data_IF_531568571371
#
_entry.id   IF_531568571371
#
_cell.length_a   1.000
_cell.length_b   1.000
_cell.length_c   1.000
_cell.angle_alpha   90.00
_cell.angle_beta   90.00
_cell.angle_gamma   90.00
#
_symmetry.space_group_name_H-M   'P 1'
#
loop_
_entity.id
_entity.type
_entity.pdbx_description
1 polymer ?
#
# COMPACT_ATOMS: atom_id res chain seq x y z
N UNK A 1 -23.55 -77.67 22.79
CA UNK A 1 -24.32 -77.81 21.57
C UNK A 1 -23.32 -76.86 20.66
N UNK A 2 -23.26 -78.12 19.20
CA UNK A 2 -22.13 -76.87 18.39
C UNK A 2 -22.83 -75.59 17.62
N UNK A 3 -22.33 -74.78 17.19
CA UNK A 3 -22.58 -73.47 16.38
C UNK A 3 -23.44 -74.38 14.60
N UNK A 4 -22.89 -74.96 14.69
CA UNK A 4 -23.38 -75.37 13.03
C UNK A 4 -24.35 -75.39 12.23
N UNK A 5 -25.50 -75.88 13.55
CA UNK A 5 -26.91 -75.60 13.31
C UNK A 5 -27.77 -75.04 12.39
N UNK A 6 -26.99 -73.59 12.93
CA UNK A 6 -27.98 -72.24 12.41
C UNK A 6 -27.10 -72.00 10.99
N UNK A 7 -25.73 -72.06 10.54
CA UNK A 7 -25.17 -72.08 9.17
C UNK A 7 -26.27 -72.96 8.40
N UNK A 8 -26.28 -74.03 8.42
CA UNK A 8 -27.03 -74.88 7.70
C UNK A 8 -28.49 -74.89 7.61
N UNK A 9 -29.32 -74.29 8.73
CA UNK A 9 -30.42 -73.86 8.94
C UNK A 9 -30.87 -73.09 7.80
N UNK A 10 -29.40 -71.56 7.84
CA UNK A 10 -29.68 -70.63 7.12
C UNK A 10 -29.69 -70.34 5.10
N UNK A 11 -28.76 -71.75 5.08
CA UNK A 11 -28.58 -71.71 3.54
C UNK A 11 -29.47 -72.93 3.09
N UNK A 12 -30.61 -73.64 3.52
CA UNK A 12 -31.40 -74.15 3.41
C UNK A 12 -32.88 -72.98 3.37
N UNK A 13 -32.96 -72.22 3.90
CA UNK A 13 -33.48 -71.23 4.20
C UNK A 13 -33.41 -70.15 2.55
N UNK A 14 -32.13 -69.91 2.42
CA UNK A 14 -31.69 -69.20 1.55
C UNK A 14 -32.20 -69.28 0.15
N UNK A 15 -32.26 -71.00 0.10
CA UNK A 15 -32.57 -71.83 -1.10
C UNK A 15 -34.12 -71.81 -1.25
N UNK A 16 -34.71 -71.58 -0.75
CA UNK A 16 -36.11 -71.73 -1.08
C UNK A 16 -36.78 -70.53 -0.65
N UNK A 17 -36.83 -69.34 0.03
CA UNK A 17 -36.94 -68.03 -0.52
C UNK A 17 -36.46 -67.45 -0.67
N UNK A 18 -36.84 -66.11 -1.34
CA UNK A 18 -35.53 -65.21 -1.68
C UNK A 18 -34.83 -64.33 -0.32
N UNK A 19 -33.76 -63.86 -0.20
CA UNK A 19 -33.49 -63.15 0.58
C UNK A 19 -34.31 -61.78 0.97
N UNK A 20 -34.46 -61.10 -0.02
CA UNK A 20 -35.77 -60.14 -0.22
C UNK A 20 -37.03 -60.60 0.93
N UNK A 21 -37.48 -62.03 0.92
CA UNK A 21 -38.52 -62.06 1.47
C UNK A 21 -38.69 -62.73 2.36
N UNK A 22 -37.55 -63.38 2.83
CA UNK A 22 -36.61 -63.87 4.23
C UNK A 22 -36.96 -62.58 5.40
N UNK A 23 -36.39 -61.27 4.39
CA UNK A 23 -36.19 -59.82 5.68
C UNK A 23 -37.61 -59.61 5.87
N UNK A 24 -38.51 -59.56 4.87
CA UNK A 24 -40.11 -59.43 5.25
C UNK A 24 -40.65 -59.72 5.98
N UNK A 25 -40.06 -61.18 6.05
CA UNK A 25 -41.36 -62.57 6.81
C UNK A 25 -40.98 -62.55 7.89
N UNK A 26 -39.54 -62.50 8.30
CA UNK A 26 -38.92 -62.84 9.60
C UNK A 26 -38.61 -61.63 9.84
N UNK A 27 -38.90 -61.01 11.35
CA UNK A 27 -38.95 -59.71 12.06
C UNK A 27 -37.29 -59.72 12.48
N UNK A 28 -36.90 -61.11 13.13
CA UNK A 28 -36.19 -60.85 13.88
C UNK A 28 -34.66 -60.85 12.93
N UNK A 29 -34.98 -60.80 11.32
CA UNK A 29 -33.51 -61.05 10.42
C UNK A 29 -33.94 -59.27 10.15
N UNK A 30 -34.66 -58.89 9.88
CA UNK A 30 -35.13 -57.62 10.05
C UNK A 30 -34.57 -56.46 10.84
N UNK A 31 -34.59 -57.02 12.05
CA UNK A 31 -33.75 -56.87 13.14
C UNK A 31 -32.82 -56.87 13.21
N UNK A 32 -31.46 -57.92 12.89
CA UNK A 32 -30.15 -57.88 12.75
C UNK A 32 -29.57 -57.68 11.42
N UNK A 33 -30.20 -57.30 10.49
CA UNK A 33 -29.82 -56.66 9.24
C UNK A 33 -29.60 -55.49 9.42
N UNK A 34 -30.47 -54.55 10.25
CA UNK A 34 -30.67 -53.39 10.45
C UNK A 34 -29.92 -53.08 11.41
N UNK A 35 -29.44 -53.59 12.77
CA UNK A 35 -28.25 -53.70 13.74
C UNK A 35 -27.05 -53.43 13.04
N UNK A 36 -26.75 -54.57 12.10
CA UNK A 36 -25.59 -54.63 11.33
C UNK A 36 -25.72 -53.21 10.14
N UNK A 37 -26.52 -52.90 9.38
CA UNK A 37 -26.30 -51.51 8.97
C UNK A 37 -26.42 -50.69 9.90
N UNK A 38 -26.84 -50.10 10.81
CA UNK A 38 -26.94 -48.92 11.34
C UNK A 38 -25.38 -49.10 12.67
N UNK A 39 -24.77 -49.75 12.04
CA UNK A 39 -22.97 -49.64 12.76
C UNK A 39 -22.44 -48.96 12.01
N UNK A 40 -22.54 -47.95 11.67
CA UNK A 40 -22.01 -47.03 11.27
C UNK A 40 -20.63 -47.20 12.01
N UNK A 41 -19.03 -47.22 11.88
CA UNK A 41 -18.30 -46.40 12.43
C UNK A 41 -18.13 -44.95 12.76
N UNK A 42 -18.71 -44.76 13.66
CA UNK A 42 -18.73 -42.89 14.01
C UNK A 42 -17.40 -42.62 12.94
N UNK A 43 -17.70 -41.86 12.01
CA UNK A 43 -16.74 -40.90 11.17
C UNK A 43 -16.97 -39.72 11.88
N UNK A 44 -16.38 -39.30 13.60
CA UNK A 44 -15.62 -38.35 14.00
C UNK A 44 -15.04 -37.72 12.62
N UNK A 45 -15.66 -36.54 11.90
CA UNK A 45 -15.32 -35.97 10.88
C UNK A 45 -14.00 -35.12 11.06
N UNK A 46 -13.23 -36.03 10.49
CA UNK A 46 -11.75 -35.78 10.94
C UNK A 46 -11.69 -34.33 10.67
N UNK A 47 -11.72 -33.47 11.48
CA UNK A 47 -11.20 -31.95 11.09
C UNK A 47 -9.91 -32.04 10.22
N UNK A 48 -10.10 -31.55 9.17
CA UNK A 48 -8.94 -31.62 7.98
C UNK A 48 -7.38 -30.93 9.20
N UNK A 49 -6.52 -31.58 9.75
CA UNK A 49 -5.31 -30.87 10.34
C UNK A 49 -5.26 -29.40 9.74
N UNK A 50 -5.02 -28.73 10.00
CA UNK A 50 -4.68 -27.08 9.64
C UNK A 50 -3.28 -27.38 9.58
N UNK A 51 -2.36 -27.67 9.02
CA UNK A 51 -0.59 -27.71 8.73
C UNK A 51 -0.51 -25.76 8.44
N UNK A 52 0.06 -25.09 9.12
CA UNK A 52 0.12 -23.66 7.98
C UNK A 52 1.48 -23.81 7.62
N UNK A 53 1.38 -23.63 5.99
CA UNK A 53 2.68 -23.21 5.33
C UNK A 53 3.02 -21.46 5.87
N UNK A 54 4.15 -21.52 5.52
CA UNK A 54 4.90 -20.03 6.20
C UNK A 54 5.99 -20.49 5.48
N UNK A 55 5.58 -18.80 4.21
CA UNK A 55 6.99 -18.56 3.02
C UNK A 55 6.28 -18.53 2.03
N UNK A 56 7.68 -18.75 1.11
CA UNK A 56 7.35 -18.80 -0.07
C UNK A 56 6.62 -19.72 -0.71
N UNK A 57 6.22 -20.80 0.35
CA UNK A 57 5.83 -22.11 -0.63
C UNK A 57 4.44 -21.66 -0.16
N UNK A 58 3.52 -20.62 0.20
CA UNK A 58 2.38 -20.03 0.00
C UNK A 58 1.58 -19.16 -1.08
N UNK A 59 3.27 -18.67 -1.72
CA UNK A 59 3.13 -18.27 -3.25
C UNK A 59 2.91 -19.36 -4.68
N UNK A 60 3.60 -20.54 -4.44
CA UNK A 60 3.57 -21.50 -5.51
C UNK A 60 2.25 -22.05 -5.14
N UNK A 61 1.58 -21.92 -3.93
CA UNK A 61 0.40 -22.70 -3.88
C UNK A 61 -0.82 -22.10 -3.76
N UNK A 62 -1.12 -20.80 -3.87
CA UNK A 62 -2.05 -19.53 -3.84
C UNK A 62 -2.44 -19.57 -4.76
N UNK A 63 -1.50 -19.51 -5.57
CA UNK A 63 -1.28 -18.67 -7.07
C UNK A 63 -1.54 -17.33 -6.98
N UNK A 64 -2.10 -16.20 -5.89
CA UNK A 64 -1.82 -15.08 -5.90
C UNK A 64 -1.20 -14.28 -5.66
N UNK A 65 -0.82 -13.16 -6.58
CA UNK A 65 0.64 -12.77 -6.56
C UNK A 65 0.34 -11.86 -5.32
N UNK A 66 1.33 -11.74 -4.52
CA UNK A 66 1.53 -10.65 -3.18
C UNK A 66 1.59 -9.10 -3.57
N UNK A 67 1.00 -8.73 -3.59
CA UNK A 67 1.89 -6.90 -3.60
C UNK A 67 2.75 -6.47 -2.66
N UNK A 68 4.01 -6.46 -3.77
CA UNK A 68 5.37 -6.12 -3.07
C UNK A 68 4.73 -4.53 -2.55
N UNK A 69 5.79 -4.51 -1.32
CA UNK A 69 5.96 -3.12 -0.33
C UNK A 69 7.27 -2.89 -0.75
N UNK A 70 7.23 -1.58 -0.82
CA UNK A 70 8.27 -0.70 -1.47
C UNK A 70 8.70 0.32 -0.29
N UNK A 71 9.79 0.56 0.14
CA UNK A 71 11.01 1.19 0.88
C UNK A 71 10.60 2.66 0.76
N UNK A 72 10.60 3.56 1.66
CA UNK A 72 10.86 5.17 1.57
C UNK A 72 11.68 5.32 0.78
N UNK A 73 11.72 6.27 -0.65
CA UNK A 73 12.56 6.22 -1.74
C UNK A 73 13.33 7.44 -1.12
N UNK A 74 13.32 8.33 -0.08
CA UNK A 74 13.57 9.61 0.22
C UNK A 74 12.88 10.62 -0.39
N UNK A 75 13.36 11.81 -0.15
CA UNK A 75 12.63 13.26 -0.59
C UNK A 75 12.63 13.35 -2.08
N UNK A 76 11.36 14.17 -2.41
CA UNK A 76 11.18 14.26 -3.94
C UNK A 76 11.68 15.59 -4.03
N UNK A 77 12.78 15.43 -4.27
CA UNK A 77 13.01 16.74 -5.16
C UNK A 77 13.98 17.17 -6.09
N UNK A 78 13.88 18.48 -7.09
CA UNK A 78 14.32 19.09 -7.51
C UNK A 78 15.00 20.05 -8.02
N UNK A 79 15.67 20.50 -9.11
CA UNK A 79 16.48 21.68 -9.26
C UNK A 79 15.47 22.64 -9.97
N UNK A 80 15.27 23.93 -9.69
CA UNK A 80 14.20 25.09 -9.80
C UNK A 80 15.12 25.97 -10.42
N UNK A 81 14.82 26.87 -11.05
CA UNK A 81 15.90 28.13 -11.13
C UNK A 81 14.62 29.27 -10.89
N UNK A 82 14.80 30.35 -10.50
CA UNK A 82 14.40 31.69 -10.66
C UNK A 82 15.60 32.70 -11.13
N UNK A 83 14.89 33.42 -11.87
CA UNK A 83 16.12 34.69 -12.57
C UNK A 83 17.43 34.13 -12.99
N UNK A 84 17.13 32.63 -13.37
CA UNK A 84 17.84 32.01 -14.46
C UNK A 84 18.97 31.55 -12.96
N UNK A 85 18.80 31.63 -11.73
CA UNK A 85 19.69 31.20 -10.66
C UNK A 85 19.20 29.72 -10.12
N UNK A 86 20.09 28.69 -10.46
CA UNK A 86 19.90 27.45 -9.69
C UNK A 86 19.21 27.62 -8.07
N UNK A 87 18.35 26.44 -7.68
CA UNK A 87 17.86 26.76 -7.01
C UNK A 87 17.48 24.93 -6.41
N UNK A 88 18.86 24.54 -5.53
CA UNK A 88 19.14 22.79 -5.76
C UNK A 88 18.28 22.21 -4.30
N UNK A 89 17.45 21.15 -4.44
CA UNK A 89 16.96 20.53 -2.96
C UNK A 89 15.64 21.24 -2.90
N UNK A 90 14.97 21.39 -3.97
CA UNK A 90 13.70 22.24 -3.58
C UNK A 90 12.85 21.40 -4.24
N UNK A 91 12.22 21.25 -3.00
CA UNK A 91 11.08 20.17 -1.93
C UNK A 91 9.57 20.20 -2.96
N UNK A 92 9.00 18.47 -3.21
CA UNK A 92 7.95 19.00 -4.00
C UNK A 92 6.74 18.26 -3.43
N UNK A 93 5.79 19.09 -2.68
CA UNK A 93 5.40 18.44 -1.51
C UNK A 93 3.80 18.75 -1.81
N UNK A 94 2.83 17.43 -1.85
CA UNK A 94 1.74 17.19 -2.04
C UNK A 94 0.55 17.11 -0.93
N UNK A 95 1.36 17.23 0.02
CA UNK A 95 0.79 17.69 1.66
C UNK A 95 0.96 18.89 1.89
N UNK A 96 1.87 19.94 1.19
CA UNK A 96 1.50 21.10 1.60
C UNK A 96 0.65 21.88 1.02
N UNK A 97 0.01 22.99 1.21
CA UNK A 97 -1.32 23.76 0.82
C UNK A 97 -0.90 24.86 0.06
N UNK A 98 0.04 25.14 0.05
CA UNK A 98 0.78 26.34 -0.17
C UNK A 98 2.46 26.08 -0.84
N UNK A 99 2.83 27.12 -1.48
CA UNK A 99 4.05 27.54 -1.96
C UNK A 99 4.97 27.99 -0.74
N UNK A 100 6.05 27.51 -0.37
CA UNK A 100 6.99 28.17 0.79
C UNK A 100 8.54 28.41 0.59
N UNK A 101 8.45 29.76 0.56
CA UNK A 101 10.58 30.24 0.20
C UNK A 101 10.90 30.56 1.82
N UNK A 102 12.32 30.02 2.11
CA UNK A 102 13.15 30.74 3.08
C UNK A 102 13.58 32.36 2.59
N UNK A 103 13.32 33.08 4.06
CA UNK A 103 13.81 34.25 3.87
C UNK A 103 15.14 34.47 2.51
N UNK A 104 16.22 33.63 2.93
CA UNK A 104 17.42 33.38 3.07
C UNK A 104 17.59 33.64 1.65
N UNK A 105 16.90 32.06 0.71
CA UNK A 105 16.48 32.49 -0.67
C UNK A 105 15.93 33.53 -1.35
N UNK A 106 14.72 34.19 -0.66
CA UNK A 106 14.48 35.61 -1.26
C UNK A 106 15.30 36.88 -1.18
N UNK A 107 16.23 36.82 -0.30
CA UNK A 107 17.34 37.75 -0.35
C UNK A 107 18.59 37.42 -1.02
N UNK A 108 18.67 36.33 -0.69
CA UNK A 108 19.92 35.88 -1.87
C UNK A 108 19.30 35.65 -3.88
N UNK A 109 17.98 35.52 -3.89
CA UNK A 109 17.81 35.75 -4.93
C UNK A 109 17.34 37.62 -5.55
N UNK A 110 17.47 38.30 -4.44
CA UNK A 110 17.10 39.73 -4.47
C UNK A 110 15.74 40.10 -5.10
N UNK A 111 14.92 39.12 -4.65
CA UNK A 111 13.38 39.51 -5.11
C UNK A 111 12.43 40.78 -4.49
N UNK A 112 11.55 41.11 -5.25
CA UNK A 112 11.36 42.16 -4.29
C UNK A 112 9.51 41.90 -4.34
N UNK A 113 8.53 43.32 -4.58
CA UNK A 113 7.43 43.04 -4.24
C UNK A 113 6.77 42.57 -2.67
N UNK A 114 7.75 42.74 -2.06
CA UNK A 114 7.73 42.08 -0.41
C UNK A 114 6.22 42.86 0.11
N UNK A 115 5.34 41.68 0.30
CA UNK A 115 3.60 42.38 1.29
C UNK A 115 4.05 41.71 2.53
N UNK A 116 3.89 42.66 3.57
CA UNK A 116 4.00 42.04 4.89
C UNK A 116 2.46 41.52 4.99
N UNK A 117 2.20 40.54 5.53
CA UNK A 117 1.52 39.66 6.20
C UNK A 117 1.36 39.21 7.72
N UNK A 118 -0.18 39.43 7.69
CA UNK A 118 -0.36 39.34 9.20
C UNK A 118 -1.33 37.87 9.86
N UNK A 119 -0.66 36.87 9.08
CA UNK A 119 -1.09 35.28 9.71
C UNK A 119 -0.15 34.66 10.51
N UNK A 120 -0.58 33.61 10.49
CA UNK A 120 -0.03 32.70 11.51
C UNK A 120 -0.75 31.27 10.85
N UNK A 121 0.60 30.60 10.38
CA UNK A 121 0.67 29.11 9.55
C UNK A 121 0.37 28.41 10.57
N UNK A 122 -0.62 26.89 10.97
CA UNK A 122 -0.39 25.65 11.83
C UNK A 122 0.39 24.79 10.96
N UNK A 123 1.38 24.02 11.11
CA UNK A 123 2.23 23.17 10.92
C UNK A 123 1.61 21.97 11.05
N UNK A 124 2.26 20.78 10.40
CA UNK A 124 1.62 19.22 10.40
C UNK A 124 1.30 18.60 12.68
N UNK A 125 2.63 19.21 12.92
CA UNK A 125 3.01 19.02 14.08
C UNK A 125 2.48 19.92 14.86
N UNK A 126 1.26 20.87 14.50
CA UNK A 126 0.21 21.75 15.29
C UNK A 126 1.31 23.02 15.84
N UNK A 127 3.03 23.06 15.12
CA UNK A 127 3.63 24.03 15.89
C UNK A 127 3.23 25.47 14.44
N UNK A 128 3.73 26.53 15.40
CA UNK A 128 2.79 28.18 14.46
C UNK A 128 3.81 28.60 14.05
N UNK A 129 3.72 28.76 12.72
CA UNK A 129 4.85 30.12 12.18
C UNK A 129 4.32 31.36 11.40
N UNK A 130 5.00 32.10 11.95
CA UNK A 130 4.54 33.80 11.30
C UNK A 130 5.34 33.74 9.77
N UNK A 131 5.00 33.87 8.51
CA UNK A 131 5.13 34.31 7.36
C UNK A 131 5.63 35.75 8.19
N UNK A 132 6.97 35.97 7.03
CA UNK A 132 7.45 37.51 7.08
C UNK A 132 6.77 38.34 6.02
N UNK A 133 6.59 37.64 4.70
CA UNK A 133 6.19 38.03 3.04
C UNK A 133 5.63 37.39 2.69
N UNK A 134 4.69 37.63 1.65
CA UNK A 134 4.17 37.24 0.63
C UNK A 134 5.14 37.77 -0.74
N UNK A 135 5.48 37.01 -1.65
CA UNK A 135 5.92 37.05 -2.90
C UNK A 135 4.59 36.85 -4.25
N UNK A 136 4.05 37.33 -4.98
CA UNK A 136 3.43 37.40 -6.06
C UNK A 136 3.92 37.21 -7.40
N UNK A 137 3.28 36.24 -8.09
CA UNK A 137 4.07 36.03 -9.52
C UNK A 137 5.45 35.80 -9.79
N UNK A 138 6.11 34.87 -8.74
CA UNK A 138 7.32 34.80 -9.35
C UNK A 138 7.85 33.76 -10.03
N UNK A 139 8.62 33.59 -11.09
CA UNK A 139 8.90 33.00 -12.09
C UNK A 139 9.65 31.79 -11.81
N UNK A 140 8.97 30.27 -11.43
CA UNK A 140 9.78 29.60 -11.42
C UNK A 140 10.41 28.63 -12.97
N UNK A 141 11.63 28.39 -12.74
CA UNK A 141 11.23 27.65 -14.35
C UNK A 141 11.69 26.13 -13.73
N UNK A 142 11.03 25.53 -14.23
CA UNK A 142 11.62 23.69 -14.18
C UNK A 142 11.45 23.13 -15.77
N UNK A 143 12.48 22.27 -16.00
CA UNK A 143 12.57 21.97 -17.60
C UNK A 143 12.55 22.74 -18.85
N UNK A 144 13.36 24.15 -18.79
CA UNK A 144 12.72 24.84 -19.81
C UNK A 144 11.50 25.47 -19.68
N UNK A 145 10.73 25.16 -19.12
CA UNK A 145 9.37 26.06 -18.68
C UNK A 145 8.93 26.70 -17.98
N UNK A 146 8.57 28.11 -17.62
CA UNK A 146 8.30 29.15 -16.84
C UNK A 146 6.57 28.90 -16.07
N UNK A 147 6.68 28.54 -14.88
CA UNK A 147 5.34 28.91 -13.84
C UNK A 147 5.25 30.15 -13.33
N UNK A 148 4.38 31.03 -13.10
CA UNK A 148 4.49 31.93 -12.25
C UNK A 148 3.82 31.55 -10.89
N UNK A 149 4.34 31.49 -9.49
CA UNK A 149 4.23 31.25 -8.57
C UNK A 149 4.06 32.13 -7.05
N UNK A 150 3.16 32.07 -6.39
CA UNK A 150 2.73 32.80 -5.22
C UNK A 150 3.68 32.54 -4.17
N UNK A 151 4.68 32.84 -3.13
CA UNK A 151 5.14 32.09 -2.25
C UNK A 151 4.96 32.71 -0.73
N UNK A 152 5.07 31.97 0.74
CA UNK A 152 4.81 32.15 1.47
C UNK A 152 6.35 32.68 2.25
N UNK A 153 6.62 33.68 2.44
CA UNK A 153 8.33 33.47 2.95
C UNK A 153 8.24 33.15 4.35
N UNK A 154 9.01 32.16 5.22
CA UNK A 154 9.19 31.86 6.74
C UNK A 154 10.75 32.33 6.53
N UNK A 155 11.00 32.78 7.74
CA UNK A 155 11.85 32.04 8.82
C UNK A 155 12.32 31.00 9.26
N UNK A 156 12.90 29.87 8.71
CA UNK A 156 13.14 28.97 9.15
C UNK A 156 13.88 28.83 10.50
N UNK A 157 13.70 27.25 11.59
CA UNK A 157 14.29 27.57 13.08
C UNK A 157 16.00 26.77 12.49
N UNK A 158 15.47 26.24 11.67
CA UNK A 158 17.09 25.43 11.61
C UNK A 158 17.43 26.09 10.25
N UNK A 159 19.05 25.79 10.26
CA UNK A 159 19.66 26.57 8.87
C UNK A 159 19.31 25.25 7.27
N UNK A 160 19.69 24.24 7.97
CA UNK A 160 19.33 22.71 7.48
C UNK A 160 18.11 22.31 7.19
N UNK A 161 17.69 22.57 5.68
CA UNK A 161 16.17 22.24 5.17
C UNK A 161 16.40 22.61 3.62
N UNK A 162 14.76 22.23 3.27
CA UNK A 162 14.81 22.57 1.81
C UNK A 162 14.53 24.28 1.73
N UNK A 163 15.43 24.99 0.63
CA UNK A 163 14.96 25.91 0.74
C UNK A 163 13.68 26.97 0.17
N UNK A 164 13.21 25.76 -0.66
CA UNK A 164 11.92 25.92 -1.33
C UNK A 164 10.60 24.62 -1.15
N UNK A 165 9.58 25.00 -1.26
CA UNK A 165 8.97 24.02 -1.27
C UNK A 165 7.81 24.61 -2.21
N UNK A 166 7.74 23.55 -3.22
CA UNK A 166 6.40 23.66 -3.69
C UNK A 166 5.45 22.38 -3.84
N UNK A 167 4.00 23.23 -3.18
CA UNK A 167 3.04 22.62 -2.42
C UNK A 167 1.84 22.38 -3.66
N UNK A 168 0.50 22.12 -3.27
CA UNK A 168 -0.82 21.72 -4.33
C UNK A 168 -0.85 23.26 -5.07
N UNK A 169 -0.18 24.20 -5.11
CA UNK A 169 -0.97 25.38 -5.82
C UNK A 169 0.10 25.29 -6.86
N UNK A 170 1.52 24.99 -6.76
CA UNK A 170 1.99 25.07 -8.36
C UNK A 170 2.12 23.55 -9.13
N UNK A 171 1.54 22.22 -7.95
CA UNK A 171 1.16 21.38 -8.60
C UNK A 171 0.12 21.19 -9.74
N UNK A 172 -0.73 22.06 -9.20
CA UNK A 172 -1.99 22.45 -9.63
C UNK A 172 -2.22 23.18 -11.23
N UNK A 173 -0.93 24.37 -10.86
CA UNK A 173 -0.55 24.95 -11.74
C UNK A 173 0.40 24.14 -13.27
N UNK A 174 0.85 23.06 -12.58
CA UNK A 174 1.76 22.22 -13.58
C UNK A 174 0.95 21.14 -14.21
N UNK A 175 -0.04 20.68 -13.42
CA UNK A 175 -0.93 19.46 -13.68
C UNK A 175 -0.28 18.07 -13.55
N UNK A 176 0.24 18.21 -12.46
CA UNK A 176 1.59 17.76 -12.02
C UNK A 176 1.30 16.09 -11.59
N UNK A 177 1.45 14.68 -12.29
CA UNK A 177 1.35 13.71 -11.65
C UNK A 177 2.53 13.05 -11.43
N UNK A 178 2.73 12.70 -10.20
CA UNK A 178 3.53 12.04 -9.27
C UNK A 178 3.42 10.69 -8.99
N UNK A 179 4.64 9.87 -9.78
CA UNK A 179 4.85 8.09 -9.27
C UNK A 179 5.98 8.05 -8.17
N UNK A 180 5.02 8.12 -6.81
CA UNK A 180 5.74 7.51 -6.18
C UNK A 180 6.63 6.30 -6.13
N UNK A 181 6.72 5.66 -6.90
CA UNK A 181 7.62 4.06 -6.92
C UNK A 181 8.64 4.23 -7.65
N UNK A 182 8.19 4.98 -8.90
CA UNK A 182 9.60 5.51 -9.72
C UNK A 182 10.25 6.72 -9.58
N UNK A 183 9.92 7.52 -8.46
CA UNK A 183 10.45 8.82 -8.33
C UNK A 183 10.60 9.99 -9.44
N UNK A 184 9.13 9.53 -10.94
CA UNK A 184 9.00 10.43 -11.87
C UNK A 184 8.03 11.30 -11.54
N UNK A 185 7.92 12.55 -11.60
CA UNK A 185 6.98 13.31 -12.03
C UNK A 185 6.53 13.85 -13.23
N UNK A 186 5.41 13.72 -14.34
CA UNK A 186 4.92 14.27 -15.17
C UNK A 186 4.51 15.98 -15.03
N UNK A 187 5.16 16.84 -15.70
CA UNK A 187 4.33 17.94 -15.81
C UNK A 187 4.03 18.50 -16.97
N UNK A 188 2.78 19.01 -16.99
CA UNK A 188 2.42 20.07 -18.40
C UNK A 188 2.55 21.55 -18.23
N UNK A 189 2.66 21.82 -19.94
CA UNK A 189 2.41 23.47 -19.96
C UNK A 189 0.95 23.51 -20.54
N UNK A 190 -0.02 22.74 -20.81
CA UNK A 190 -1.50 22.78 -21.55
C UNK A 190 -0.82 22.05 -22.67
N UNK A 191 -0.15 22.44 -23.56
CA UNK A 191 0.38 21.55 -24.71
C UNK A 191 1.09 20.74 -24.90
N UNK A 192 1.97 20.80 -24.27
CA UNK A 192 3.63 19.44 -23.89
C UNK A 192 3.27 18.75 -22.35
N UNK A 193 4.16 17.69 -22.55
CA UNK A 193 4.22 17.09 -21.17
C UNK A 193 5.68 16.77 -20.96
N UNK A 194 6.08 16.94 -19.99
CA UNK A 194 7.89 16.51 -19.65
C UNK A 194 7.74 16.11 -18.44
N UNK A 195 8.96 14.79 -18.02
CA UNK A 195 9.01 13.98 -16.88
C UNK A 195 10.53 14.71 -17.10
N UNK A 196 10.16 14.62 -15.12
CA UNK A 196 11.32 14.97 -14.41
C UNK A 196 11.54 13.95 -13.25
N UNK A 197 12.91 13.86 -12.55
CA UNK A 197 13.26 12.74 -11.67
C UNK A 197 12.91 13.40 -10.16
N UNK A 198 12.21 13.01 -9.50
CA UNK A 198 12.23 13.77 -8.55
C UNK A 198 12.98 12.93 -7.14
N UNK A 199 13.38 11.69 -7.25
CA UNK A 199 14.12 10.33 -6.54
C UNK A 199 14.32 9.81 -7.17
N UNK A 200 15.18 8.43 -6.25
CA UNK A 200 15.33 7.34 -6.76
C UNK A 200 14.67 6.39 -6.52
N UNK A 201 14.35 5.06 -7.51
CA UNK A 201 13.27 4.43 -7.40
C UNK A 201 13.36 3.83 -6.24
N UNK A 202 11.60 3.39 -5.64
CA UNK A 202 11.79 2.71 -4.22
C UNK A 202 11.89 1.42 -4.62
N UNK A 203 13.02 1.08 -3.49
CA UNK A 203 13.30 -0.68 -3.30
C UNK A 203 12.24 -1.49 -2.77
N UNK A 204 12.01 -2.64 -3.19
CA UNK A 204 11.05 -3.88 -2.40
C UNK A 204 11.68 -4.17 -1.45
N UNK A 205 11.02 -4.41 -0.19
CA UNK A 205 11.34 -4.55 0.74
C UNK A 205 10.67 -5.89 1.06
N UNK A 206 11.67 -6.95 0.78
CA UNK A 206 11.58 -8.39 0.48
C UNK A 206 10.96 -9.33 2.23
N UNK A 207 11.67 -8.69 2.84
CA UNK A 207 11.37 -9.41 4.15
C UNK A 207 12.16 -8.11 5.43
N UNK A 208 11.40 -8.24 6.25
CA UNK A 208 11.47 -7.01 7.14
C UNK A 208 10.96 -5.55 6.94
N UNK A 209 10.27 -5.07 7.65
CA UNK A 209 9.79 -3.62 8.11
C UNK A 209 11.08 -2.85 8.41
N UNK A 210 11.72 -2.33 7.27
CA UNK A 210 12.98 -1.46 7.02
C UNK A 210 12.62 0.05 7.38
N UNK A 211 11.58 0.53 8.10
CA UNK A 211 10.89 1.35 8.45
C UNK A 211 11.81 2.03 10.40
N UNK A 212 12.44 0.88 10.68
CA UNK A 212 13.04 0.81 11.84
C UNK A 212 14.53 1.56 11.60
N UNK A 213 15.04 1.11 10.72
CA UNK A 213 15.98 1.46 10.09
C UNK A 213 16.37 2.43 9.14
N UNK A 214 16.30 3.85 9.50
CA UNK A 214 16.33 5.08 8.61
C UNK A 214 17.30 5.26 7.62
N UNK A 215 17.97 4.82 7.02
CA UNK A 215 19.76 4.61 6.56
C UNK A 215 19.84 6.10 5.98
N UNK A 216 18.78 7.45 6.19
CA UNK A 216 18.77 8.72 5.58
C UNK A 216 18.95 9.59 7.37
N UNK A 217 18.53 8.56 8.08
CA UNK A 217 18.56 9.31 9.51
C UNK A 217 17.86 10.98 9.75
N UNK A 218 16.26 11.09 9.57
CA UNK A 218 15.24 12.22 9.56
C UNK A 218 14.84 11.78 10.89
#
# INVERSE_FOLDING_TARGET
>A
MPANDLEVQLRNLCGKIPLLQAIKDIPILAKTIKELCLKKPGRKKKQPTKVQVIGQMVELISNQPRLIRYGNPGNPIVTTHIKHIPIPNTLVDQGATINIMTITTMEGLQLGNLKPIAITLELADRSKVKPIYVLDDVIVTLASWEFPVDFMVIQPKLMEGHPMILGRPWLATTDAYIGCRNGEMIISNGVFTQKVILHQPAQPTIHNPLWLEDPYGI
#
